data_IF_923134670035
#
_entry.id   IF_923134670035
#
_cell.length_a   1.000
_cell.length_b   1.000
_cell.length_c   1.000
_cell.angle_alpha   90.00
_cell.angle_beta   90.00
_cell.angle_gamma   90.00
#
_symmetry.space_group_name_H-M   'P 1'
#
loop_
_entity.id
_entity.type
_entity.pdbx_description
1 polymer ?
#
# COMPACT_ATOMS: atom_id res chain seq x y z
N UNK A 1 16.06 -15.66 3.79
CA UNK A 1 17.23 -14.86 3.23
C UNK A 1 16.46 -14.18 2.20
N UNK A 2 16.79 -12.50 1.93
CA UNK A 2 16.54 -12.13 0.77
C UNK A 2 17.18 -11.00 0.79
N UNK A 3 16.89 -10.01 0.23
CA UNK A 3 18.00 -8.33 -0.07
C UNK A 3 16.34 -7.19 -1.06
N UNK A 4 17.07 -6.10 -0.56
CA UNK A 4 15.76 -4.95 -0.89
C UNK A 4 14.89 -4.92 -0.04
N UNK A 5 13.79 -4.51 -0.99
CA UNK A 5 12.76 -3.69 -0.14
C UNK A 5 11.65 -5.08 0.14
N UNK A 6 11.78 -6.08 -0.31
CA UNK A 6 11.15 -7.01 0.10
C UNK A 6 11.19 -7.68 1.37
N UNK A 7 12.43 -7.46 2.28
CA UNK A 7 13.15 -7.49 3.40
C UNK A 7 11.75 -6.90 4.69
N UNK A 8 11.43 -5.92 4.25
CA UNK A 8 10.29 -5.07 4.97
C UNK A 8 8.80 -6.29 5.16
N UNK A 9 8.44 -6.75 4.05
CA UNK A 9 7.04 -7.18 3.80
C UNK A 9 7.93 -8.79 4.34
N UNK A 10 8.87 -8.98 4.35
CA UNK A 10 9.25 -10.40 5.01
C UNK A 10 9.01 -10.44 6.60
N UNK A 11 10.26 -9.33 6.88
CA UNK A 11 10.17 -9.00 8.17
C UNK A 11 8.88 -8.62 8.96
N UNK A 12 7.89 -7.71 8.38
CA UNK A 12 6.63 -7.83 9.38
C UNK A 12 5.33 -9.03 9.45
N UNK A 13 5.66 -9.82 7.70
CA UNK A 13 5.24 -11.21 7.89
C UNK A 13 5.64 -12.20 9.41
N UNK A 14 7.25 -12.24 9.26
CA UNK A 14 7.97 -12.97 10.63
C UNK A 14 7.23 -12.47 11.75
N UNK A 15 7.85 -11.34 12.10
CA UNK A 15 6.71 -11.01 13.40
C UNK A 15 5.39 -11.35 13.82
N UNK A 16 4.66 -11.15 12.51
CA UNK A 16 3.01 -12.04 12.71
C UNK A 16 3.27 -13.48 13.18
N UNK A 17 3.90 -14.11 12.37
CA UNK A 17 3.81 -15.56 12.37
C UNK A 17 4.24 -15.98 13.92
N UNK A 18 4.94 -15.09 14.28
CA UNK A 18 5.96 -15.18 15.81
C UNK A 18 5.14 -15.31 16.45
N UNK A 19 4.73 -14.44 16.49
CA UNK A 19 2.92 -14.13 17.65
C UNK A 19 1.91 -14.76 17.50
N UNK A 20 2.05 -15.51 16.19
CA UNK A 20 1.01 -16.64 16.39
C UNK A 20 2.54 -18.07 16.81
N UNK A 21 3.11 -18.03 17.33
CA UNK A 21 3.80 -19.15 17.81
C UNK A 21 4.37 -19.74 16.61
N UNK A 22 5.10 -19.68 15.83
CA UNK A 22 5.85 -19.97 14.79
C UNK A 22 6.92 -19.42 15.05
N UNK A 23 8.70 -20.27 15.07
CA UNK A 23 9.99 -20.11 14.81
C UNK A 23 10.13 -19.89 13.72
N UNK A 24 10.05 -18.76 13.42
CA UNK A 24 10.95 -18.13 12.03
C UNK A 24 11.60 -16.81 12.06
N UNK A 25 12.57 -16.48 10.83
CA UNK A 25 13.53 -15.44 11.40
C UNK A 25 13.49 -15.19 9.28
N UNK A 26 14.43 -14.05 9.43
CA UNK A 26 14.99 -13.51 8.38
C UNK A 26 16.45 -12.56 8.53
N UNK A 27 16.75 -12.97 7.29
CA UNK A 27 18.38 -12.60 7.31
C UNK A 27 18.14 -11.79 5.89
N UNK A 28 18.41 -10.14 6.46
CA UNK A 28 18.08 -9.48 5.38
C UNK A 28 19.85 -9.42 5.07
N UNK A 29 20.41 -9.28 3.45
CA UNK A 29 21.42 -9.05 3.11
C UNK A 29 21.40 -7.69 2.42
N UNK A 30 21.99 -7.05 2.75
CA UNK A 30 22.49 -5.33 2.57
C UNK A 30 23.12 -5.14 1.69
N UNK A 31 24.49 -5.50 2.51
CA UNK A 31 25.40 -5.58 1.42
C UNK A 31 25.94 -7.12 0.24
N UNK A 32 25.64 -7.03 -0.62
CA UNK A 32 25.16 -8.27 -1.47
C UNK A 32 26.92 -8.50 -2.22
N UNK A 33 27.77 -7.29 -2.30
CA UNK A 33 28.92 -7.37 -3.31
C UNK A 33 30.22 -6.42 -2.29
N UNK A 34 31.30 -7.01 -1.53
CA UNK A 34 31.81 -8.51 -1.89
C UNK A 34 30.77 -8.87 -0.58
N UNK A 35 30.51 -10.53 -1.15
CA UNK A 35 29.59 -11.36 -0.56
C UNK A 35 30.49 -12.11 0.83
N UNK A 36 29.64 -11.86 1.98
CA UNK A 36 30.73 -12.52 3.19
C UNK A 36 30.10 -13.30 3.96
N UNK A 37 30.68 -14.75 3.09
CA UNK A 37 30.32 -15.74 3.88
C UNK A 37 30.61 -16.07 5.55
N UNK A 38 31.60 -15.57 6.07
CA UNK A 38 31.54 -15.11 7.74
C UNK A 38 30.46 -14.28 8.24
N UNK A 39 30.10 -13.11 7.45
CA UNK A 39 28.81 -12.76 8.32
C UNK A 39 27.50 -13.42 8.31
N UNK A 40 27.32 -13.92 6.96
CA UNK A 40 25.99 -14.53 6.65
C UNK A 40 25.56 -15.81 8.06
N UNK A 41 26.97 -16.64 7.76
CA UNK A 41 26.98 -17.76 8.76
C UNK A 41 26.86 -16.95 10.31
N UNK A 42 27.58 -15.84 10.88
CA UNK A 42 27.04 -15.60 12.16
C UNK A 42 26.48 -15.32 12.46
N UNK A 43 24.82 -14.53 11.68
CA UNK A 43 24.06 -14.14 11.81
C UNK A 43 22.58 -15.12 11.55
N UNK A 44 23.14 -16.30 11.08
CA UNK A 44 22.21 -17.44 11.10
C UNK A 44 22.39 -18.48 12.21
N UNK A 45 21.52 -18.82 13.05
CA UNK A 45 21.23 -19.64 14.22
C UNK A 45 21.83 -20.98 14.11
N UNK A 46 22.03 -21.51 14.96
CA UNK A 46 22.71 -22.93 14.60
C UNK A 46 21.52 -23.97 14.74
N UNK A 47 20.78 -23.46 15.41
CA UNK A 47 19.66 -24.66 15.35
C UNK A 47 18.65 -24.42 14.28
N UNK A 48 19.01 -23.38 13.16
CA UNK A 48 18.68 -23.26 11.85
C UNK A 48 18.41 -24.70 10.81
N UNK A 49 17.50 -25.72 11.02
CA UNK A 49 17.44 -26.47 9.83
C UNK A 49 16.62 -26.83 8.37
N UNK A 50 16.25 -25.19 8.51
CA UNK A 50 15.70 -25.36 6.72
C UNK A 50 15.92 -23.28 6.46
N UNK A 51 16.54 -23.34 5.08
CA UNK A 51 16.24 -22.12 4.81
C UNK A 51 15.98 -21.81 3.50
N UNK A 52 14.69 -20.71 2.90
CA UNK A 52 14.36 -20.60 2.01
C UNK A 52 15.05 -18.99 1.23
N UNK A 53 15.82 -19.14 0.32
CA UNK A 53 16.57 -18.06 -0.20
C UNK A 53 15.60 -17.61 -1.58
N UNK A 54 15.55 -15.90 -1.41
CA UNK A 54 13.96 -15.19 -2.13
C UNK A 54 15.17 -14.57 -3.00
N UNK A 55 14.92 -14.71 -4.06
CA UNK A 55 15.61 -13.69 -5.11
C UNK A 55 14.53 -13.14 -6.38
N UNK A 56 14.71 -11.79 -6.54
CA UNK A 56 13.80 -10.93 -7.46
C UNK A 56 14.18 -10.74 -8.74
N UNK A 57 14.59 -11.93 -9.15
CA UNK A 57 15.18 -12.23 -10.26
C UNK A 57 15.01 -13.67 -10.93
N UNK A 58 15.29 -13.95 -12.24
CA UNK A 58 15.66 -15.12 -12.69
C UNK A 58 16.47 -15.05 -13.81
N UNK A 59 17.74 -15.85 -13.43
CA UNK A 59 18.74 -15.78 -13.77
C UNK A 59 18.94 -17.07 -14.75
N UNK A 60 18.47 -16.84 -16.10
CA UNK A 60 18.90 -17.60 -17.29
C UNK A 60 20.02 -18.68 -17.91
N UNK A 61 19.56 -19.80 -17.95
CA UNK A 61 21.21 -20.61 -17.95
C UNK A 61 21.34 -20.78 -17.07
N UNK A 62 21.30 -20.49 -15.60
CA UNK A 62 22.37 -20.62 -14.52
C UNK A 62 21.14 -21.71 -13.70
N UNK A 63 22.23 -22.62 -13.14
CA UNK A 63 22.24 -23.72 -12.09
C UNK A 63 20.70 -22.96 -11.31
N UNK A 64 20.75 -21.81 -10.42
CA UNK A 64 20.36 -21.19 -9.36
C UNK A 64 20.63 -19.51 -9.85
N UNK A 65 19.72 -18.70 -8.74
CA UNK A 65 19.42 -17.04 -8.77
C UNK A 65 20.57 -16.97 -8.06
N UNK A 66 21.33 -15.42 -8.28
CA UNK A 66 22.48 -15.27 -7.64
C UNK A 66 22.80 -15.41 -6.12
N UNK A 67 21.52 -14.98 -5.08
CA UNK A 67 21.73 -15.35 -3.76
C UNK A 67 21.81 -16.34 -3.65
N UNK A 68 20.76 -17.20 -3.89
CA UNK A 68 20.77 -18.64 -3.93
C UNK A 68 21.98 -19.29 -4.06
N UNK A 69 22.56 -19.08 -5.15
CA UNK A 69 24.04 -19.88 -5.38
C UNK A 69 25.32 -19.53 -3.97
N UNK A 70 25.37 -18.36 -3.84
CA UNK A 70 26.04 -17.91 -2.85
C UNK A 70 25.94 -18.07 -1.69
N UNK A 71 24.99 -18.10 -0.88
CA UNK A 71 24.22 -18.83 0.07
C UNK A 71 24.40 -20.56 0.08
N UNK A 72 24.42 -20.99 -0.92
CA UNK A 72 24.79 -22.62 -1.18
C UNK A 72 26.29 -22.73 -1.00
N UNK A 73 26.95 -21.65 -1.56
CA UNK A 73 28.56 -21.44 -1.24
C UNK A 73 29.23 -21.59 0.13
N UNK A 74 28.34 -20.57 0.27
CA UNK A 74 28.83 -20.49 1.73
C UNK A 74 28.47 -21.73 2.78
N UNK A 75 27.70 -22.39 2.40
CA UNK A 75 27.64 -23.08 3.59
C UNK A 75 28.37 -24.54 2.86
N UNK A 76 28.41 -24.92 2.00
CA UNK A 76 29.81 -25.59 1.71
C UNK A 76 31.03 -26.20 2.28
N UNK A 77 31.24 -24.88 2.60
CA UNK A 77 32.71 -25.15 3.41
C UNK A 77 32.23 -24.65 4.83
N UNK A 78 30.94 -24.61 5.36
CA UNK A 78 30.61 -25.26 6.92
C UNK A 78 30.31 -26.86 7.29
N UNK A 79 30.73 -27.01 8.26
CA UNK A 79 30.23 -28.09 8.89
C UNK A 79 28.20 -28.10 9.37
N UNK A 80 27.39 -27.07 9.15
CA UNK A 80 26.22 -27.08 9.11
C UNK A 80 25.67 -27.30 7.49
N UNK A 81 24.66 -28.11 7.70
CA UNK A 81 23.93 -28.69 6.41
C UNK A 81 22.06 -28.47 6.48
N UNK A 82 21.89 -27.25 6.81
CA UNK A 82 20.77 -26.52 6.84
C UNK A 82 19.66 -27.34 5.26
N UNK A 83 18.78 -27.83 5.19
CA UNK A 83 17.82 -27.67 3.73
C UNK A 83 17.68 -26.37 3.01
N UNK A 84 18.57 -25.96 2.23
CA UNK A 84 18.45 -24.80 1.36
C UNK A 84 17.29 -25.07 -0.15
N UNK A 85 16.46 -24.11 0.01
CA UNK A 85 15.89 -23.93 -1.67
C UNK A 85 15.87 -22.42 -1.97
N UNK A 86 15.40 -22.64 -3.04
CA UNK A 86 15.28 -20.98 -4.04
C UNK A 86 13.98 -20.89 -4.14
N UNK A 87 13.69 -19.33 -3.91
CA UNK A 87 12.36 -19.08 -4.60
C UNK A 87 12.52 -17.82 -5.52
N UNK A 88 11.61 -17.37 -6.55
CA UNK A 88 11.63 -16.54 -6.94
C UNK A 88 9.93 -15.55 -6.30
N UNK A 89 10.28 -14.39 -6.81
CA UNK A 89 9.15 -13.43 -6.17
C UNK A 89 9.53 -12.25 -6.90
N UNK A 90 8.38 -11.58 -6.67
CA UNK A 90 8.35 -10.15 -7.49
C UNK A 90 8.56 -9.63 -9.04
N UNK A 91 8.98 -10.77 -10.17
CA UNK A 91 8.83 -10.83 -10.98
C UNK A 91 8.15 -9.89 -12.32
N UNK A 92 8.26 -9.30 -13.38
CA UNK A 92 6.73 -8.17 -14.15
C UNK A 92 6.66 -7.82 -12.97
N UNK A 93 7.20 -6.90 -11.89
CA UNK A 93 6.82 -5.80 -10.91
C UNK A 93 5.51 -6.21 -10.42
N UNK A 94 5.23 -7.67 -10.06
CA UNK A 94 4.29 -8.06 -9.28
C UNK A 94 4.65 -7.81 -7.62
N UNK A 95 3.46 -7.20 -6.99
CA UNK A 95 3.25 -6.99 -5.62
C UNK A 95 3.31 -7.93 -4.64
N UNK A 96 4.38 -8.03 -3.61
CA UNK A 96 4.51 -9.19 -2.57
C UNK A 96 3.88 -9.02 -1.22
N UNK A 97 3.41 -9.88 -1.25
CA UNK A 97 1.90 -9.24 0.18
C UNK A 97 2.34 -10.40 1.28
N UNK A 98 2.66 -10.42 2.27
CA UNK A 98 2.48 -11.21 3.43
C UNK A 98 1.83 -12.52 3.51
N UNK A 99 1.10 -12.65 2.74
CA UNK A 99 -0.10 -13.90 2.20
C UNK A 99 1.12 -14.94 1.42
N UNK A 100 1.97 -14.15 0.39
CA UNK A 100 3.07 -14.62 -0.64
C UNK A 100 3.88 -14.99 0.16
N UNK A 101 4.91 -14.51 1.20
CA UNK A 101 5.83 -14.64 2.49
C UNK A 101 5.49 -15.98 3.52
N UNK A 102 3.85 -15.74 3.52
CA UNK A 102 3.57 -17.08 4.64
C UNK A 102 3.64 -18.16 3.94
N UNK A 103 3.30 -18.12 2.74
CA UNK A 103 3.38 -19.70 1.91
C UNK A 103 4.71 -20.05 1.49
N UNK A 104 5.67 -19.42 1.06
CA UNK A 104 6.95 -19.45 1.65
C UNK A 104 7.42 -20.63 2.94
N UNK A 105 7.45 -20.10 3.78
CA UNK A 105 7.39 -20.49 5.08
C UNK A 105 6.70 -21.94 4.89
N UNK A 106 4.82 -21.75 4.76
CA UNK A 106 4.47 -22.66 4.70
C UNK A 106 5.34 -24.28 3.76
N UNK A 107 5.57 -23.54 3.09
CA UNK A 107 6.71 -24.61 1.51
C UNK A 107 7.87 -25.05 2.15
N UNK A 108 8.53 -24.42 2.96
CA UNK A 108 9.86 -24.30 3.82
C UNK A 108 9.33 -25.91 4.99
N UNK A 109 8.14 -25.64 5.30
CA UNK A 109 7.76 -26.32 6.54
C UNK A 109 7.16 -28.00 6.03
N UNK A 110 7.05 -28.24 4.73
CA UNK A 110 6.86 -29.40 4.20
C UNK A 110 8.01 -30.38 4.46
N UNK A 111 7.81 -31.89 4.41
CA UNK A 111 8.97 -32.80 4.32
C UNK A 111 9.59 -32.65 3.04
N UNK A 112 9.03 -32.47 1.83
CA UNK A 112 9.36 -32.21 0.69
C UNK A 112 9.07 -30.88 0.04
N UNK A 113 9.64 -29.85 0.52
CA UNK A 113 9.30 -28.25 -0.21
C UNK A 113 9.74 -28.46 -1.54
N UNK A 114 8.98 -27.59 -2.16
CA UNK A 114 9.19 -27.49 -3.74
C UNK A 114 10.73 -26.59 -3.62
N UNK A 115 11.44 -26.74 -4.48
CA UNK A 115 12.68 -25.82 -4.38
C UNK A 115 12.63 -24.84 -6.04
N UNK A 116 13.39 -23.80 -6.20
CA UNK A 116 13.04 -22.81 -7.32
C UNK A 116 11.56 -22.86 -7.53
N UNK A 117 10.50 -22.28 -6.53
CA UNK A 117 9.44 -22.50 -6.79
C UNK A 117 9.29 -20.87 -7.00
N UNK A 118 8.29 -20.31 -7.40
CA UNK A 118 7.91 -19.09 -7.92
C UNK A 118 6.96 -19.13 -6.99
N UNK A 119 6.56 -17.12 -6.51
CA UNK A 119 5.19 -17.25 -5.41
C UNK A 119 4.67 -15.48 -6.05
N UNK A 120 3.52 -15.58 -5.78
CA UNK A 120 2.62 -14.34 -6.73
C UNK A 120 2.74 -14.61 -7.89
N UNK A 121 3.34 -14.91 -8.52
CA UNK A 121 3.01 -15.77 -9.79
C UNK A 121 3.02 -16.91 -10.58
N UNK A 122 1.82 -16.87 -11.45
CA UNK A 122 1.79 -18.47 -12.02
C UNK A 122 2.69 -18.55 -12.83
N UNK A 123 3.47 -19.65 -12.65
CA UNK A 123 4.04 -20.84 -13.46
C UNK A 123 3.29 -22.06 -14.00
N UNK A 124 2.72 -21.75 -15.41
CA UNK A 124 2.13 -22.45 -15.86
C UNK A 124 2.96 -23.89 -17.02
N UNK A 125 4.41 -23.37 -16.78
CA UNK A 125 5.14 -24.47 -17.91
C UNK A 125 5.80 -25.42 -16.64
N UNK A 126 6.54 -24.95 -15.64
CA UNK A 126 7.29 -25.69 -14.85
C UNK A 126 6.36 -26.36 -13.64
N UNK A 127 5.02 -25.33 -13.77
CA UNK A 127 4.19 -25.34 -12.15
C UNK A 127 5.13 -25.65 -10.91
N UNK A 128 5.96 -24.71 -10.71
CA UNK A 128 6.56 -24.54 -9.25
C UNK A 128 5.95 -23.48 -8.59
N UNK A 129 4.91 -22.97 -9.02
CA UNK A 129 4.15 -21.59 -8.11
C UNK A 129 4.00 -22.09 -6.89
N UNK A 130 3.90 -21.65 -5.96
CA UNK A 130 3.36 -21.97 -4.40
C UNK A 130 1.47 -21.66 -4.66
N UNK A 131 0.85 -22.52 -4.01
CA UNK A 131 -0.66 -21.82 -3.43
C UNK A 131 -0.50 -20.52 -2.31
N UNK A 132 -1.38 -19.99 -2.61
CA UNK A 132 -1.25 -18.58 -2.18
C UNK A 132 -2.89 -18.49 -1.08
N UNK A 133 -2.84 -18.17 0.00
CA UNK A 133 -4.29 -18.36 0.66
C UNK A 133 -4.25 -16.63 1.03
N UNK A 134 -4.69 -16.10 0.11
CA UNK A 134 -4.92 -14.65 -0.14
C UNK A 134 -5.82 -14.44 1.26
N UNK A 135 -6.73 -14.84 2.30
CA UNK A 135 -7.21 -14.77 3.41
C UNK A 135 -6.12 -14.13 4.37
N UNK A 136 -4.94 -14.35 4.25
CA UNK A 136 -3.84 -14.01 5.04
C UNK A 136 -3.82 -12.32 4.99
N UNK A 137 -4.08 -11.55 6.20
CA UNK A 137 -3.94 -10.10 6.05
C UNK A 137 -3.69 -9.57 7.03
N UNK A 138 -2.26 -8.91 6.96
CA UNK A 138 -1.90 -8.50 8.72
C UNK A 138 -2.65 -7.33 8.85
N UNK A 139 -3.55 -7.14 9.70
CA UNK A 139 -4.25 -5.96 10.71
C UNK A 139 -3.79 -6.25 11.97
N UNK A 140 -3.10 -4.93 12.42
CA UNK A 140 -2.43 -4.66 13.65
C UNK A 140 -3.38 -3.81 14.67
N UNK A 141 -4.79 -3.42 14.03
CA UNK A 141 -5.68 -2.66 14.49
C UNK A 141 -5.17 -1.09 14.95
N UNK A 142 -4.51 -0.85 14.73
CA UNK A 142 -3.49 0.52 15.01
C UNK A 142 -3.52 1.34 13.76
N UNK A 143 -3.11 0.61 12.76
CA UNK A 143 -2.43 1.23 11.42
C UNK A 143 -3.66 1.79 10.83
N UNK A 144 -4.00 2.55 10.28
CA UNK A 144 -5.48 3.71 9.42
C UNK A 144 -4.41 3.31 8.03
N UNK A 145 -5.42 2.39 7.25
CA UNK A 145 -4.94 2.16 5.44
C UNK A 145 -5.63 2.87 4.48
N UNK A 146 -5.63 3.86 4.32
CA UNK A 146 -6.13 4.69 2.92
C UNK A 146 -5.56 4.44 1.60
N UNK A 147 -6.75 4.31 0.87
CA UNK A 147 -6.61 3.74 -0.84
C UNK A 147 -7.10 5.25 -1.68
N UNK A 148 -6.14 5.98 -2.28
CA UNK A 148 -6.81 7.22 -2.95
C UNK A 148 -6.58 6.75 -4.65
N UNK A 149 -7.90 6.82 -5.52
CA UNK A 149 -7.59 6.40 -6.65
C UNK A 149 -7.66 8.04 -7.66
N UNK A 150 -7.00 7.87 -8.30
CA UNK A 150 -6.67 9.31 -8.98
C UNK A 150 -6.62 9.08 -10.53
N UNK A 151 -6.07 10.13 -11.29
CA UNK A 151 -6.13 10.20 -12.67
C UNK A 151 -4.79 10.93 -13.01
N UNK A 152 -4.01 10.37 -13.58
CA UNK A 152 -2.82 11.06 -13.83
C UNK A 152 -2.36 12.43 -14.65
N UNK A 153 -2.39 13.91 -13.11
CA UNK A 153 -2.31 14.70 -13.48
C UNK A 153 -3.17 15.69 -13.04
N UNK A 154 -4.03 14.88 -12.34
CA UNK A 154 -4.86 15.56 -11.12
C UNK A 154 -5.14 16.12 -10.12
N UNK A 155 -3.57 16.02 -9.83
CA UNK A 155 -3.15 16.19 -8.12
C UNK A 155 -3.10 15.54 -7.37
N UNK A 156 -3.88 14.38 -7.53
CA UNK A 156 -3.84 13.61 -6.18
C UNK A 156 -2.85 13.04 -5.34
N UNK A 157 -2.22 12.38 -6.45
CA UNK A 157 -0.77 12.17 -5.88
C UNK A 157 0.12 13.20 -5.26
N UNK A 158 -0.05 14.37 -5.35
CA UNK A 158 0.41 15.60 -4.63
C UNK A 158 -0.42 15.87 -3.55
N UNK A 159 -1.44 16.03 -3.44
CA UNK A 159 -1.72 15.98 -2.27
C UNK A 159 -1.68 14.75 -1.18
N UNK A 160 -1.52 13.64 -1.93
CA UNK A 160 -1.30 12.56 -0.76
C UNK A 160 0.02 12.60 -0.34
N UNK A 161 0.81 12.86 -0.61
CA UNK A 161 2.15 13.01 -0.29
C UNK A 161 2.49 14.83 0.75
N UNK A 162 1.27 15.31 0.16
CA UNK A 162 1.25 16.35 1.25
C UNK A 162 0.61 16.07 2.30
N UNK A 163 -0.57 15.49 2.58
CA UNK A 163 -1.00 14.41 3.90
C UNK A 163 -0.21 13.68 4.19
N UNK A 164 0.82 12.66 4.20
CA UNK A 164 1.98 12.33 4.45
C UNK A 164 2.91 13.32 5.27
N UNK A 165 3.78 14.42 4.53
CA UNK A 165 3.91 15.41 5.55
C UNK A 165 3.45 16.05 6.58
N UNK A 166 2.35 15.95 6.55
CA UNK A 166 1.48 17.04 7.22
C UNK A 166 1.59 16.16 8.22
N UNK A 167 1.10 15.07 8.20
CA UNK A 167 1.36 13.70 9.65
C UNK A 167 2.68 13.38 10.07
N UNK A 168 3.42 13.15 9.16
CA UNK A 168 5.27 12.60 9.77
C UNK A 168 5.49 14.25 10.16
N UNK A 169 5.21 15.41 9.82
CA UNK A 169 5.87 16.56 10.30
C UNK A 169 5.53 16.58 11.44
N UNK A 170 4.15 16.78 12.15
CA UNK A 170 3.40 17.37 12.87
C UNK A 170 2.95 16.65 14.33
N UNK A 171 3.49 14.92 13.77
CA UNK A 171 3.00 13.92 14.68
C UNK A 171 3.95 12.98 15.05
N UNK A 172 3.68 12.26 16.29
CA UNK A 172 4.63 11.05 16.13
C UNK A 172 4.03 10.18 15.74
N UNK A 173 3.29 10.26 14.21
CA UNK A 173 3.16 8.96 13.98
C UNK A 173 3.80 8.60 12.68
N UNK A 174 3.92 7.86 12.44
CA UNK A 174 5.11 7.14 11.29
C UNK A 174 3.80 7.08 10.17
N UNK A 175 4.28 7.34 9.26
CA UNK A 175 3.49 7.70 7.54
C UNK A 175 4.11 7.48 6.46
N UNK A 176 3.58 6.46 5.60
CA UNK A 176 4.14 6.04 4.44
C UNK A 176 3.33 6.09 3.40
N UNK A 177 3.81 5.85 1.97
CA UNK A 177 2.88 6.17 1.16
C UNK A 177 4.01 5.44 -0.14
N UNK A 178 2.98 4.22 -0.80
CA UNK A 178 3.64 3.42 -1.89
C UNK A 178 2.25 3.94 -3.16
N UNK A 179 2.77 3.96 -3.96
CA UNK A 179 2.50 4.81 -5.34
C UNK A 179 1.95 3.71 -6.33
N UNK A 180 1.07 3.57 -6.81
CA UNK A 180 0.75 2.62 -8.59
C UNK A 180 0.82 3.51 -9.61
N UNK A 181 1.62 3.51 -10.68
CA UNK A 181 0.84 4.15 -11.82
C UNK A 181 0.90 3.22 -12.89
N UNK A 182 -0.64 4.26 -13.85
CA UNK A 182 -0.35 2.87 -15.17
C UNK A 182 0.64 3.70 -15.78
N UNK A 183 1.34 2.67 -16.45
CA UNK A 183 2.60 3.40 -17.98
C UNK A 183 2.19 4.68 -18.65
N UNK A 184 0.61 4.94 -18.97
CA UNK A 184 0.94 6.23 -19.51
C UNK A 184 1.01 7.12 -18.90
N UNK A 185 1.58 8.67 -18.99
CA UNK A 185 2.02 9.53 -18.44
C UNK A 185 1.11 10.72 -18.46
N UNK A 186 -0.16 10.72 -18.72
CA UNK A 186 -1.03 11.55 -18.77
C UNK A 186 -2.66 10.54 -18.45
N UNK A 187 -3.24 10.86 -18.57
CA UNK A 187 -4.92 10.68 -17.69
C UNK A 187 -4.82 8.94 -17.80
N UNK A 188 -3.28 8.40 -17.45
CA UNK A 188 -3.77 6.91 -16.47
C UNK A 188 -3.93 7.17 -14.95
N UNK A 189 -4.07 5.84 -14.95
CA UNK A 189 -4.63 5.67 -13.39
C UNK A 189 -3.62 5.35 -12.34
N UNK A 190 -3.72 6.37 -11.55
CA UNK A 190 -3.25 6.36 -10.53
C UNK A 190 -3.74 5.84 -8.97
N UNK A 191 -3.27 5.05 -8.22
CA UNK A 191 -3.25 4.54 -7.02
C UNK A 191 -2.42 5.05 -5.90
N UNK A 192 -2.58 5.21 -4.87
CA UNK A 192 -1.88 6.03 -3.66
C UNK A 192 -2.21 5.07 -2.40
N UNK A 193 -1.61 4.40 -2.00
CA UNK A 193 -1.60 3.34 -0.81
C UNK A 193 -0.88 4.36 0.35
N UNK A 194 -1.53 5.10 1.97
CA UNK A 194 -1.38 5.72 2.40
C UNK A 194 -1.65 4.49 4.00
N UNK A 195 -0.62 4.84 4.61
CA UNK A 195 -0.59 4.20 6.42
C UNK A 195 -0.38 5.20 6.61
N UNK A 196 -0.58 5.33 8.48
CA UNK A 196 -0.47 5.72 9.57
C UNK A 196 -0.66 5.25 10.56
N UNK A 197 0.59 5.05 11.56
CA UNK A 197 0.30 4.31 12.54
C UNK A 197 1.29 4.86 13.39
N UNK A 198 1.10 4.30 14.63
CA UNK A 198 2.22 5.10 15.61
C UNK A 198 3.01 4.16 16.20
N UNK A 199 3.31 2.90 15.02
CA UNK A 199 4.31 1.92 15.10
C UNK A 199 4.96 2.36 13.75
N UNK A 200 6.29 1.67 14.15
CA UNK A 200 7.35 1.79 12.53
C UNK A 200 6.26 1.09 11.22
N UNK A 201 6.76 1.39 9.87
CA UNK A 201 5.90 0.65 9.19
C UNK A 201 7.03 0.18 8.11
N UNK A 202 6.52 -1.41 7.90
CA UNK A 202 6.97 -2.25 7.88
C UNK A 202 6.33 -2.54 6.68
N UNK A 203 5.81 -2.31 5.55
CA UNK A 203 4.95 -2.31 4.56
C UNK A 203 5.10 -2.36 3.11
N UNK A 204 6.18 -2.90 2.54
CA UNK A 204 6.44 -2.63 1.31
C UNK A 204 5.31 -3.59 0.19
N UNK A 205 4.54 -3.09 -0.09
CA UNK A 205 3.27 -3.74 -0.71
C UNK A 205 1.67 -2.70 -0.85
N UNK A 206 0.55 -3.39 -1.51
CA UNK A 206 -0.10 -2.53 -1.70
C UNK A 206 -1.11 -2.77 -0.98
N UNK A 207 -2.29 -2.03 0.11
CA UNK A 207 -2.88 -2.45 1.05
C UNK A 207 -4.32 -3.10 0.47
N UNK A 208 -4.62 -4.31 1.14
CA UNK A 208 -5.23 -5.34 0.72
C UNK A 208 -6.65 -5.34 1.38
N UNK A 209 -6.62 -4.36 2.73
CA UNK A 209 -7.46 -3.78 3.18
C UNK A 209 -7.81 -2.82 4.27
N UNK A 210 -8.18 -1.92 3.24
CA UNK A 210 -8.43 -0.23 3.85
C UNK A 210 -9.59 0.24 4.51
N UNK A 211 -8.84 1.14 5.54
CA UNK A 211 -10.16 1.82 6.38
C UNK A 211 -10.94 2.48 5.38
N UNK A 212 -10.34 3.23 4.72
CA UNK A 212 -10.85 4.43 3.68
C UNK A 212 -10.35 4.46 2.29
N UNK A 213 -11.12 4.64 1.44
CA UNK A 213 -10.83 4.40 0.21
C UNK A 213 -11.53 5.82 -0.38
N UNK A 214 -11.13 6.77 -1.10
CA UNK A 214 -11.02 7.90 -1.92
C UNK A 214 -10.79 7.35 -3.40
N UNK A 215 -12.18 8.36 -4.22
CA UNK A 215 -12.04 8.25 -5.80
C UNK A 215 -12.34 9.59 -6.46
N UNK A 216 -11.62 10.12 -6.86
CA UNK A 216 -11.35 11.66 -7.55
C UNK A 216 -11.87 11.34 -9.08
N UNK A 217 -11.49 10.63 -9.69
CA UNK A 217 -12.85 10.68 -10.53
C UNK A 217 -13.93 10.23 -10.90
N UNK A 218 -14.85 10.50 -11.13
CA UNK A 218 -16.58 9.81 -10.80
C UNK A 218 -16.94 8.64 -11.70
N UNK A 219 -16.53 8.77 -13.08
CA UNK A 219 -16.43 8.08 -14.23
C UNK A 219 -15.75 6.48 -13.74
N UNK A 220 -14.58 6.43 -12.76
CA UNK A 220 -14.27 5.21 -12.03
C UNK A 220 -15.30 4.10 -11.14
N UNK A 221 -16.10 4.55 -10.70
CA UNK A 221 -17.01 3.99 -10.54
C UNK A 221 -17.76 2.60 -11.40
N UNK A 222 -17.75 2.66 -12.65
CA UNK A 222 -17.92 2.10 -14.09
C UNK A 222 -16.83 1.38 -14.70
N UNK A 223 -15.44 1.25 -13.75
CA UNK A 223 -14.34 0.76 -14.53
C UNK A 223 -13.87 0.00 -13.49
N UNK A 224 -13.80 0.46 -12.59
CA UNK A 224 -13.34 -0.16 -11.48
C UNK A 224 -13.93 -0.92 -10.17
N UNK A 225 -13.58 -1.85 -9.46
CA UNK A 225 -14.25 -2.38 -8.28
C UNK A 225 -13.28 -1.30 -6.76
N UNK A 226 -13.71 -0.78 -6.89
CA UNK A 226 -13.11 0.29 -6.00
C UNK A 226 -13.49 0.21 -4.53
N UNK A 227 -14.51 -0.21 -4.45
CA UNK A 227 -14.62 -0.95 -2.74
C UNK A 227 -14.08 -2.27 -2.03
N UNK A 228 -13.73 -2.77 -2.80
CA UNK A 228 -13.47 -4.47 -2.83
C UNK A 228 -12.04 -4.52 -1.74
N UNK A 229 -11.09 -3.62 -1.81
CA UNK A 229 -10.55 -3.71 -0.82
C UNK A 229 -11.10 -2.88 0.60
N UNK A 230 -12.28 -2.08 0.22
CA UNK A 230 -12.36 -1.80 2.07
C UNK A 230 -12.95 -2.68 2.81
N UNK A 231 -12.89 -2.58 3.70
CA UNK A 231 -13.34 -2.87 5.36
C UNK A 231 -14.64 -2.95 5.35
N UNK A 232 -14.93 -4.43 6.57
CA UNK A 232 -16.46 -3.89 6.59
C UNK A 232 -16.60 -2.65 7.59
N UNK A 233 -17.55 -1.65 7.64
CA UNK A 233 -17.69 -0.81 8.37
C UNK A 233 -16.66 0.35 7.99
N UNK A 234 -15.93 0.33 6.81
CA UNK A 234 -14.99 1.15 6.02
C UNK A 234 -15.60 2.98 5.40
N UNK A 235 -14.86 3.57 5.66
CA UNK A 235 -15.30 4.70 4.81
C UNK A 235 -14.92 5.04 2.90
N UNK A 236 -15.89 5.32 1.95
CA UNK A 236 -15.78 5.46 0.84
C UNK A 236 -16.39 6.53 0.51
N UNK A 237 -15.27 7.78 -0.02
CA UNK A 237 -15.21 9.26 -0.45
C UNK A 237 -15.33 9.05 -1.82
N UNK A 238 -16.80 9.39 -2.87
CA UNK A 238 -16.18 9.83 -3.83
C UNK A 238 -16.56 11.22 -4.29
N UNK A 239 -15.67 11.79 -5.19
CA UNK A 239 -15.79 13.04 -6.13
C UNK A 239 -16.85 13.26 -6.87
N UNK A 240 -17.77 13.77 -6.78
CA UNK A 240 -18.51 13.89 -7.69
C UNK A 240 -19.86 15.06 -8.05
N UNK A 241 -20.52 15.13 -9.31
CA UNK A 241 -21.68 16.50 -9.33
C UNK A 241 -22.57 15.78 -9.16
N UNK A 242 -22.86 14.99 -8.93
CA UNK A 242 -24.21 14.28 -9.15
C UNK A 242 -24.95 14.30 -7.55
N UNK A 243 -26.33 14.66 -8.31
CA UNK A 243 -27.27 14.70 -6.74
C UNK A 243 -27.41 13.24 -6.01
N UNK A 244 -28.01 13.36 -4.90
CA UNK A 244 -28.20 12.19 -4.34
C UNK A 244 -29.19 10.75 -5.55
N UNK A 245 -30.07 11.98 -6.05
CA UNK A 245 -31.00 11.17 -7.01
C UNK A 245 -30.90 10.56 -8.17
N UNK A 246 -29.83 11.34 -8.81
CA UNK A 246 -28.38 10.97 -9.83
C UNK A 246 -27.39 9.54 -9.57
N UNK A 247 -27.40 9.55 -8.12
CA UNK A 247 -26.42 8.44 -7.66
C UNK A 247 -26.60 7.15 -8.14
N UNK A 248 -28.07 7.10 -7.98
CA UNK A 248 -29.03 5.61 -8.15
C UNK A 248 -28.76 5.47 -9.72
N UNK A 249 -28.48 6.12 -10.81
CA UNK A 249 -28.74 6.12 -11.93
C UNK A 249 -27.17 5.67 -12.17
N UNK A 250 -26.42 6.14 -12.16
CA UNK A 250 -24.73 6.30 -12.03
C UNK A 250 -23.74 5.24 -11.93
N UNK A 251 -24.60 4.82 -10.51
CA UNK A 251 -23.66 4.00 -9.96
C UNK A 251 -23.98 2.11 -10.00
N UNK A 252 -23.20 1.55 -10.34
CA UNK A 252 -23.34 0.22 -10.89
C UNK A 252 -24.21 -0.77 -9.54
N UNK A 253 -25.30 -1.52 -9.96
CA UNK A 253 -26.06 -2.15 -8.58
C UNK A 253 -25.02 -2.62 -7.96
N UNK A 254 -23.84 -3.74 -8.51
CA UNK A 254 -23.42 -4.14 -7.54
C UNK A 254 -22.22 -3.55 -6.74
N UNK A 255 -21.72 -2.69 -7.28
CA UNK A 255 -21.12 -1.59 -6.10
C UNK A 255 -22.35 -0.83 -4.65
N UNK A 256 -23.45 -0.74 -5.38
CA UNK A 256 -23.89 -0.22 -4.04
C UNK A 256 -24.22 -1.34 -3.14
N UNK A 257 -24.38 -2.91 -3.97
CA UNK A 257 -24.81 -3.98 -3.00
C UNK A 257 -23.60 -4.20 -2.05
N UNK A 258 -22.65 -3.97 -2.61
CA UNK A 258 -21.20 -4.57 -1.77
C UNK A 258 -20.70 -3.10 -0.69
N UNK A 259 -21.76 -2.00 -1.10
CA UNK A 259 -21.60 -0.62 -0.27
C UNK A 259 -22.69 -1.23 1.11
N UNK A 260 -23.75 -1.53 0.90
CA UNK A 260 -24.45 -2.15 1.63
C UNK A 260 -24.20 -3.35 2.57
N UNK A 261 -23.69 -4.28 1.96
CA UNK A 261 -23.24 -5.52 2.56
C UNK A 261 -21.94 -5.34 3.55
N UNK A 262 -20.89 -4.57 3.06
CA UNK A 262 -20.32 -4.41 3.62
C UNK A 262 -20.32 -3.14 5.07
N UNK A 263 -21.54 -2.67 5.27
CA UNK A 263 -21.97 -1.44 6.18
C UNK A 263 -20.91 -0.56 5.80
N UNK A 264 -20.57 -0.31 4.32
CA UNK A 264 -19.59 1.25 4.06
C UNK A 264 -20.33 2.12 4.59
N UNK A 265 -19.66 3.56 5.07
CA UNK A 265 -19.94 4.63 5.31
C UNK A 265 -20.14 5.26 3.87
N UNK A 266 -20.66 5.61 2.71
CA UNK A 266 -20.79 6.43 1.64
C UNK A 266 -20.99 7.88 1.64
N UNK A 267 -20.14 8.32 1.64
CA UNK A 267 -19.39 9.94 1.23
C UNK A 267 -19.38 10.43 -0.12
N UNK A 268 -20.24 11.41 -0.75
CA UNK A 268 -19.74 12.33 -1.99
C UNK A 268 -19.54 13.81 -1.43
N UNK A 269 -18.48 14.58 -2.33
CA UNK A 269 -18.29 15.60 -2.07
C UNK A 269 -18.26 16.40 -3.87
N UNK A 270 -19.08 17.12 -3.46
CA UNK A 270 -18.53 18.05 -5.17
C UNK A 270 -17.48 19.16 -5.05
N UNK A 271 -16.51 18.23 -4.83
CA UNK A 271 -15.29 19.28 -4.93
C UNK A 271 -15.00 20.19 -6.11
N UNK A 272 -15.56 20.20 -7.16
CA UNK A 272 -15.19 20.65 -8.72
C UNK A 272 -16.02 22.66 -8.12
N UNK A 273 -17.39 21.96 -7.42
CA UNK A 273 -18.35 22.97 -7.07
C UNK A 273 -17.38 24.04 -6.31
N UNK A 274 -16.85 23.69 -5.49
CA UNK A 274 -16.02 24.61 -4.57
C UNK A 274 -14.81 25.13 -5.09
N UNK A 275 -14.20 24.68 -5.84
CA UNK A 275 -13.19 24.80 -6.29
C UNK A 275 -13.15 26.20 -7.85
N UNK A 276 -14.70 25.74 -8.01
CA UNK A 276 -15.15 26.78 -8.99
C UNK A 276 -15.70 28.29 -8.43
N UNK A 277 -15.72 28.05 -7.47
CA UNK A 277 -16.59 28.87 -6.59
C UNK A 277 -16.04 29.86 -5.89
N UNK A 278 -14.44 29.53 -5.77
CA UNK A 278 -13.44 30.20 -4.78
C UNK A 278 -11.88 30.65 -5.79
N UNK A 279 -12.26 30.29 -7.29
CA UNK A 279 -11.60 31.14 -7.82
C UNK A 279 -10.29 30.06 -8.39
N UNK A 280 -10.26 28.41 -8.19
CA UNK A 280 -9.03 27.58 -8.21
C UNK A 280 -9.65 26.80 -9.32
N UNK A 281 -10.47 27.10 -10.02
CA UNK A 281 -10.80 26.48 -11.32
C UNK A 281 -11.24 24.59 -11.18
N UNK A 282 -10.72 24.18 -12.42
CA UNK A 282 -10.37 22.28 -11.89
C UNK A 282 -9.68 22.05 -10.88
N UNK A 283 -9.09 22.85 -9.78
CA UNK A 283 -8.13 22.24 -8.39
C UNK A 283 -9.07 21.90 -7.01
N UNK A 284 -9.62 20.44 -7.67
CA UNK A 284 -10.11 20.07 -6.45
C UNK A 284 -8.97 19.47 -5.27
N UNK A 285 -8.16 19.38 -5.39
CA UNK A 285 -6.91 18.45 -4.16
C UNK A 285 -7.25 19.21 -2.89
N UNK A 286 -7.27 20.36 -2.45
CA UNK A 286 -7.72 21.18 -1.32
C UNK A 286 -8.77 20.42 -0.83
N UNK A 287 -9.91 20.56 -1.61
CA UNK A 287 -11.20 20.03 -1.39
C UNK A 287 -11.24 18.67 -0.49
N UNK A 288 -10.44 18.35 -1.32
CA UNK A 288 -10.75 16.27 -1.60
C UNK A 288 -9.87 16.05 0.25
N UNK A 289 -8.67 16.63 -0.18
CA UNK A 289 -7.84 16.58 1.23
C UNK A 289 -8.43 16.69 1.88
N UNK A 290 -8.95 17.80 2.73
CA UNK A 290 -9.95 18.52 4.17
C UNK A 290 -10.78 17.30 3.96
N UNK A 291 -11.80 17.07 3.03
CA UNK A 291 -12.49 15.82 2.95
C UNK A 291 -12.20 14.57 3.87
N UNK A 292 -10.81 14.13 3.26
CA UNK A 292 -9.94 13.11 3.84
C UNK A 292 -10.07 13.25 5.48
N UNK A 293 -9.40 14.18 5.56
CA UNK A 293 -8.67 14.64 7.20
C UNK A 293 -10.07 14.62 7.99
N UNK A 294 -11.20 15.42 7.83
CA UNK A 294 -12.75 15.28 8.13
C UNK A 294 -12.93 13.30 8.50
N UNK A 295 -13.16 12.65 7.46
CA UNK A 295 -13.77 11.48 7.39
C UNK A 295 -12.39 10.35 8.05
N UNK A 296 -11.60 10.49 7.85
CA UNK A 296 -10.68 9.68 8.25
C UNK A 296 -10.13 9.68 10.18
N UNK A 297 -10.22 11.14 10.64
CA UNK A 297 -10.01 11.38 11.81
C UNK A 297 -8.58 10.60 12.07
N UNK A 298 -7.34 10.96 11.35
CA UNK A 298 -6.52 10.54 11.53
C UNK A 298 -5.53 11.66 12.17
N UNK A 299 -6.05 12.28 12.29
CA UNK A 299 -5.77 14.08 13.07
C UNK A 299 -7.26 14.34 13.70
N UNK A 300 -6.86 15.31 15.40
CA UNK A 300 -7.96 15.94 15.54
C UNK A 300 -8.10 16.95 14.32
N UNK A 301 -9.07 17.27 13.92
CA UNK A 301 -9.49 18.29 12.46
C UNK A 301 -8.82 19.77 12.51
N UNK A 302 -9.25 20.16 13.74
CA UNK A 302 -8.96 21.69 13.94
C UNK A 302 -7.15 21.84 13.66
N UNK A 303 -6.55 20.66 13.83
CA UNK A 303 -5.25 20.32 13.80
C UNK A 303 -4.82 19.97 12.06
N UNK A 304 -5.29 19.65 11.65
CA UNK A 304 -5.33 19.19 10.12
C UNK A 304 -5.81 20.28 9.39
N UNK A 305 -6.92 21.15 9.71
CA UNK A 305 -7.07 22.40 8.83
C UNK A 305 -6.07 23.71 9.53
N UNK A 306 -5.10 23.47 10.51
CA UNK A 306 -4.18 24.66 10.81
C UNK A 306 -2.79 23.81 9.54
N UNK A 307 -2.63 22.61 10.11
CA UNK A 307 -1.66 21.86 9.19
C UNK A 307 -1.62 22.12 7.77
N UNK A 308 -2.19 22.21 6.60
CA UNK A 308 -2.87 22.51 5.99
C UNK A 308 -3.07 23.44 5.42
N UNK A 309 -3.51 24.90 6.18
CA UNK A 309 -3.26 26.37 5.80
C UNK A 309 -1.99 26.16 5.63
N UNK A 310 -1.01 26.16 6.46
CA UNK A 310 0.45 26.08 7.18
C UNK A 310 1.24 25.71 5.79
N UNK A 311 0.54 24.58 5.35
CA UNK A 311 1.00 24.11 4.16
C UNK A 311 0.99 24.66 2.63
N UNK A 312 -0.12 25.00 2.54
CA UNK A 312 -0.89 25.71 1.55
C UNK A 312 0.32 27.34 1.28
N UNK A 313 0.53 28.08 2.61
CA UNK A 313 1.23 29.42 3.16
C UNK A 313 2.55 28.81 2.24
N UNK A 314 3.36 27.82 2.85
CA UNK A 314 4.55 27.22 2.56
C UNK A 314 4.59 26.89 0.92
N UNK A 315 3.67 26.73 0.20
CA UNK A 315 3.61 26.03 -1.14
C UNK A 315 3.21 27.14 -2.49
N UNK A 316 2.50 27.83 -1.65
CA UNK A 316 2.08 29.16 -2.36
C UNK A 316 2.33 30.36 -2.00
N UNK A 317 2.64 30.50 -1.43
CA UNK A 317 2.81 32.34 -0.77
C UNK A 317 3.81 32.68 -1.63
N UNK A 318 4.96 31.99 -2.65
CA UNK A 318 5.75 32.88 -3.68
C UNK A 318 5.31 32.98 -4.96
N UNK A 319 3.57 32.88 -4.93
CA UNK A 319 3.13 32.96 -6.41
C UNK A 319 1.98 33.78 -5.72
N UNK A 320 1.21 34.54 -4.73
CA UNK A 320 0.89 35.32 -4.09
C UNK A 320 -0.17 35.19 -3.60
N UNK A 321 -0.21 35.95 -2.66
CA UNK A 321 -1.49 35.99 -1.10
C UNK A 321 -2.83 35.38 -1.79
N UNK A 322 -3.53 36.34 -3.24
CA UNK A 322 -4.65 35.93 -3.69
C UNK A 322 -4.79 33.76 -3.99
N UNK A 323 -3.78 33.37 -4.52
CA UNK A 323 -3.68 32.09 -4.57
C UNK A 323 -3.76 31.22 -3.25
N UNK A 324 -3.04 31.93 -2.45
CA UNK A 324 -3.36 31.30 -0.59
C UNK A 324 -4.05 31.73 -0.42
N UNK A 325 -5.29 32.68 -0.33
CA UNK A 325 -6.68 32.83 0.22
C UNK A 325 -7.24 31.95 -0.57
N UNK A 326 -7.17 31.55 -2.02
CA UNK A 326 -8.25 30.53 -2.67
C UNK A 326 -8.30 29.49 -2.12
N UNK A 327 -7.36 29.05 -1.74
CA UNK A 327 -6.87 27.58 -1.12
C UNK A 327 -7.54 27.31 0.45
N UNK A 328 -7.25 28.51 1.52
CA UNK A 328 -7.70 28.82 2.36
C UNK A 328 -9.21 28.43 2.53
N UNK A 329 -9.96 29.56 1.59
CA UNK A 329 -10.91 29.25 1.43
C UNK A 329 -11.65 27.58 1.25
N UNK A 330 -11.12 27.06 0.16
CA UNK A 330 -11.69 26.01 -0.57
C UNK A 330 -11.08 24.57 0.58
N UNK A 331 -10.03 25.16 1.96
CA UNK A 331 -10.30 23.93 2.75
C UNK A 331 -11.01 24.49 3.98
N UNK A 332 -11.70 26.03 4.26
CA UNK A 332 -13.08 26.35 4.57
C UNK A 332 -14.19 25.31 4.83
N UNK A 333 -14.20 25.52 3.30
CA UNK A 333 -15.68 24.81 2.44
C UNK A 333 -15.98 23.40 2.50
N UNK A 334 -14.49 22.90 2.92
CA UNK A 334 -14.85 21.56 2.07
C UNK A 334 -15.80 20.57 2.76
N UNK A 335 -16.40 21.32 4.07
CA UNK A 335 -17.21 20.62 5.09
C UNK A 335 -18.83 20.96 4.38
N UNK A 336 -19.22 21.71 3.52
CA UNK A 336 -19.94 22.26 3.10
C UNK A 336 -21.07 21.39 2.09
N UNK A 337 -19.88 20.61 1.24
CA UNK A 337 -20.74 20.17 0.20
C UNK A 337 -20.58 18.25 0.11
N UNK A 338 -19.70 18.18 1.94
CA UNK A 338 -19.38 17.01 2.17
C UNK A 338 -20.78 16.15 2.53
N UNK A 339 -21.66 14.60 2.12
CA UNK A 339 -22.46 14.46 2.46
C UNK A 339 -22.27 13.10 2.69
N UNK A 340 -23.33 12.30 3.23
CA UNK A 340 -23.50 11.09 3.78
C UNK A 340 -24.68 10.50 2.96
N UNK A 341 -24.26 9.39 1.86
CA UNK A 341 -25.42 8.79 1.31
C UNK A 341 -25.58 7.96 2.14
N UNK A 342 -26.98 7.36 2.27
CA UNK A 342 -27.71 6.34 2.60
C UNK A 342 -28.04 4.99 1.82
N UNK A 343 -27.24 3.79 1.58
CA UNK A 343 -27.15 2.76 0.54
C UNK A 343 -28.23 1.62 1.12
#
# INVERSE_FOLDING_TARGET
IAMGSGTDTIQQTVEELNKNGRKVGLVKVHLYRPFSTKHLLEAIPETVERIAVLDRTKEKGSAGEPLYLDVLEAFSDSDRNPKIIAGRYGLGQKDTRPAHIKSVFDNLAKDNPKNHFTVGIIDDVTNTSLEVDDSFVINDGQTTRCIFWGNGGDGTVGANKNAIKIIGDNTDMFAQGYFDYDAKKSNGLTMSHLRFSPNPIHAAYFIDEADFVSCSPQAYVRQYDLVKNLKEGGIFLLNTIWSEEELEEHIPNYLLKEIADKNIKFYTVNASKIAQEVGLGHRTNMVIQTAFFILSEVLPIDDAIKYLKDSIEKSYGMKGQDIVDMNNKAVDRASEELQEIKV
#
